data_IF_702394205798
#
_entry.id   IF_702394205798
#
_cell.length_a   1.000
_cell.length_b   1.000
_cell.length_c   1.000
_cell.angle_alpha   90.00
_cell.angle_beta   90.00
_cell.angle_gamma   90.00
#
_symmetry.space_group_name_H-M   'P 1'
#
loop_
_entity.id
_entity.type
_entity.pdbx_description
1 polymer ?
#
# COMPACT_ATOMS: atom_id res chain seq x y z
N UNK A 1 -20.51 17.00 23.20
CA UNK A 1 -20.04 15.82 22.54
C UNK A 1 -19.93 16.09 20.95
N UNK A 2 -20.46 16.60 20.82
CA UNK A 2 -20.19 16.69 18.77
C UNK A 2 -19.26 17.23 18.64
N UNK A 3 -18.45 18.58 19.30
CA UNK A 3 -17.60 19.51 19.00
C UNK A 3 -16.32 18.48 19.27
N UNK A 4 -16.20 17.54 20.61
CA UNK A 4 -15.27 16.70 20.61
C UNK A 4 -14.82 15.77 19.62
N UNK A 5 -15.49 15.32 19.17
CA UNK A 5 -15.70 14.37 18.19
C UNK A 5 -14.89 14.76 16.83
N UNK A 6 -15.27 15.82 16.65
CA UNK A 6 -15.21 16.56 15.25
C UNK A 6 -13.68 17.25 15.61
N UNK A 7 -12.97 17.31 16.85
CA UNK A 7 -11.76 17.47 17.65
C UNK A 7 -11.29 16.24 16.69
N UNK A 8 -11.40 15.08 17.77
CA UNK A 8 -10.61 13.90 17.78
C UNK A 8 -10.34 13.28 15.72
N UNK A 9 -11.23 13.70 15.37
CA UNK A 9 -11.47 13.18 13.98
C UNK A 9 -10.62 13.75 13.28
N UNK A 10 -10.54 15.03 13.46
CA UNK A 10 -9.53 16.39 12.69
C UNK A 10 -7.89 16.03 13.19
N UNK A 11 -8.04 15.75 14.04
CA UNK A 11 -6.85 15.17 14.99
C UNK A 11 -6.29 13.84 14.30
N UNK A 12 -7.28 13.07 13.85
CA UNK A 12 -6.81 11.88 14.00
C UNK A 12 -6.54 11.51 12.15
N UNK A 13 -7.41 12.18 11.53
CA UNK A 13 -7.36 12.63 10.13
C UNK A 13 -5.47 13.33 9.73
N UNK A 14 -5.40 14.22 10.45
CA UNK A 14 -3.87 15.38 10.72
C UNK A 14 -2.86 14.13 10.21
N UNK A 15 -3.14 13.45 11.66
CA UNK A 15 -2.01 12.76 12.03
C UNK A 15 -1.85 11.41 11.14
N UNK A 16 -2.86 10.57 10.73
CA UNK A 16 -3.09 9.37 9.79
C UNK A 16 -1.95 10.17 7.85
N UNK A 17 -2.41 11.72 7.83
CA UNK A 17 -2.18 11.55 6.31
C UNK A 17 -0.47 11.74 6.91
N UNK A 18 -0.26 12.41 7.92
CA UNK A 18 1.40 12.59 7.93
C UNK A 18 1.97 11.48 8.11
N UNK A 19 1.46 10.51 8.42
CA UNK A 19 2.33 9.47 8.85
C UNK A 19 2.25 8.13 7.55
N UNK A 20 1.07 8.38 6.81
CA UNK A 20 1.02 7.78 5.32
C UNK A 20 1.80 8.80 4.27
N UNK A 21 1.89 10.11 4.66
CA UNK A 21 2.58 10.63 3.47
C UNK A 21 4.38 10.41 3.80
N UNK A 22 4.91 10.01 4.98
CA UNK A 22 5.85 9.48 5.12
C UNK A 22 6.95 8.71 4.08
N UNK A 23 6.12 7.04 4.12
CA UNK A 23 6.60 6.20 3.45
C UNK A 23 6.21 6.22 2.11
N UNK A 24 4.92 6.76 1.59
CA UNK A 24 4.89 7.30 0.37
C UNK A 24 5.96 8.14 -0.44
N UNK A 25 6.53 8.89 0.75
CA UNK A 25 7.85 9.89 -0.11
C UNK A 25 9.10 9.10 -0.44
N UNK A 26 9.32 8.14 0.27
CA UNK A 26 9.88 7.01 0.84
C UNK A 26 9.80 6.03 -0.35
N UNK A 27 9.02 5.89 -0.84
CA UNK A 27 8.64 4.71 -2.11
C UNK A 27 8.80 5.09 -3.42
N UNK A 28 8.40 6.44 -3.27
CA UNK A 28 8.72 7.53 -4.23
C UNK A 28 10.00 7.54 -5.05
N UNK A 29 10.56 8.17 -3.80
CA UNK A 29 12.21 8.40 -3.70
C UNK A 29 13.26 6.79 -4.13
N UNK A 30 12.66 6.17 -3.99
CA UNK A 30 13.28 4.52 -3.89
C UNK A 30 12.68 4.07 -5.51
N UNK A 31 11.57 4.46 -6.08
CA UNK A 31 11.18 4.32 -7.24
C UNK A 31 11.93 5.29 -8.52
N UNK A 32 12.20 6.54 -7.70
CA UNK A 32 12.79 7.45 -8.61
C UNK A 32 14.26 7.26 -8.48
N UNK A 33 14.69 6.47 -7.75
CA UNK A 33 16.37 5.91 -7.38
C UNK A 33 17.08 7.61 -6.86
N UNK A 34 16.83 8.22 -6.14
CA UNK A 34 17.51 9.29 -5.85
C UNK A 34 18.65 8.66 -5.17
N UNK A 35 19.60 9.42 -5.09
CA UNK A 35 20.82 9.14 -4.44
C UNK A 35 20.66 9.75 -3.12
N UNK A 36 21.53 8.90 -1.98
CA UNK A 36 20.82 8.50 -0.77
C UNK A 36 21.58 10.56 -0.02
N UNK A 37 22.40 10.97 -1.29
CA UNK A 37 22.92 12.16 -0.25
C UNK A 37 22.15 13.78 -0.52
N UNK A 38 21.86 14.39 0.78
CA UNK A 38 21.00 15.55 0.68
C UNK A 38 20.86 16.71 -0.13
N UNK A 39 20.23 15.90 -1.17
CA UNK A 39 19.87 17.09 -2.21
C UNK A 39 18.56 18.05 -2.78
N UNK A 40 19.03 18.74 -3.49
CA UNK A 40 17.61 19.48 -3.86
C UNK A 40 16.45 18.78 -4.69
N UNK A 41 16.70 17.56 -4.83
CA UNK A 41 15.98 16.55 -5.31
C UNK A 41 14.92 15.97 -4.44
N UNK A 42 15.17 15.51 -3.06
CA UNK A 42 14.47 15.42 -1.86
C UNK A 42 13.04 16.34 -1.63
N UNK A 43 13.49 17.80 -1.87
CA UNK A 43 12.67 18.46 -1.56
C UNK A 43 11.84 18.76 -2.80
N UNK A 44 12.10 18.89 -3.83
CA UNK A 44 11.81 18.53 -5.19
C UNK A 44 10.98 17.19 -5.17
N UNK A 45 11.04 16.73 -4.76
CA UNK A 45 10.12 15.09 -4.64
C UNK A 45 8.94 14.72 -3.79
N UNK A 46 9.12 15.81 -2.43
CA UNK A 46 8.40 15.70 -1.39
C UNK A 46 7.69 17.07 -1.77
N UNK A 47 7.84 18.19 -2.03
CA UNK A 47 6.82 19.36 -2.85
C UNK A 47 5.97 19.04 -3.46
N UNK A 48 6.76 18.39 -4.44
CA UNK A 48 5.99 17.39 -5.73
C UNK A 48 5.00 16.74 -5.28
N UNK A 49 4.96 15.75 -4.42
CA UNK A 49 4.06 14.83 -3.93
C UNK A 49 2.93 15.74 -3.09
N UNK A 50 3.40 16.50 -2.25
CA UNK A 50 2.30 17.29 -1.76
C UNK A 50 1.48 17.95 -2.42
N UNK A 51 2.12 18.58 -3.64
CA UNK A 51 1.54 19.17 -4.75
C UNK A 51 0.42 18.63 -5.08
N UNK A 52 0.77 17.12 -5.86
CA UNK A 52 0.36 16.11 -6.42
C UNK A 52 -1.07 15.59 -5.64
N UNK A 53 -0.52 15.47 -3.91
CA UNK A 53 -1.92 14.73 -3.52
C UNK A 53 -3.12 15.92 -3.17
N UNK A 54 -2.25 17.13 -2.80
CA UNK A 54 -3.33 18.58 -2.90
C UNK A 54 -4.06 18.90 -4.53
N UNK A 55 -4.05 18.71 -5.10
CA UNK A 55 -3.77 18.93 -6.68
C UNK A 55 -5.32 17.76 -6.68
N UNK A 56 -4.89 16.36 -6.45
CA UNK A 56 -5.83 15.53 -6.66
C UNK A 56 -7.27 15.41 -6.12
N UNK A 57 -6.52 16.25 -4.67
CA UNK A 57 -7.87 16.47 -3.56
C UNK A 57 -8.43 17.93 -4.23
N UNK A 58 -7.98 18.78 -4.83
CA UNK A 58 -9.09 19.91 -5.33
C UNK A 58 -9.72 19.27 -6.68
N UNK A 59 -9.21 18.76 -7.14
CA UNK A 59 -9.61 18.29 -8.50
C UNK A 59 -10.81 16.94 -8.68
N UNK A 60 -11.10 16.69 -7.89
CA UNK A 60 -12.26 15.39 -7.52
C UNK A 60 -13.23 16.26 -7.17
N UNK A 61 -14.73 16.73 -7.48
CA UNK A 61 -15.42 17.02 -6.31
C UNK A 61 -16.36 16.03 -5.44
N UNK A 62 -16.03 14.75 -6.05
CA UNK A 62 -16.65 13.47 -5.33
C UNK A 62 -15.86 12.39 -5.25
N UNK A 63 -15.14 12.60 -4.17
CA UNK A 63 -14.00 11.27 -3.51
C UNK A 63 -14.66 10.01 -3.02
N UNK A 64 -15.88 10.29 -2.28
CA UNK A 64 -16.90 8.75 -2.11
C UNK A 64 -16.86 7.23 -2.74
N UNK A 65 -17.48 7.79 -4.02
CA UNK A 65 -17.60 6.44 -4.40
C UNK A 65 -15.57 6.04 -5.24
N UNK A 66 -15.26 6.67 -5.68
CA UNK A 66 -13.69 6.07 -5.75
C UNK A 66 -13.18 6.00 -5.05
N UNK A 67 -13.20 6.70 -3.27
CA UNK A 67 -12.54 5.96 -2.44
C UNK A 67 -13.05 4.93 -1.94
N UNK A 68 -14.61 4.31 -1.90
CA UNK A 68 -15.00 3.23 -1.71
C UNK A 68 -15.09 1.58 -2.68
N UNK A 69 -14.38 2.41 -4.24
CA UNK A 69 -14.04 1.63 -4.56
C UNK A 69 -12.50 0.97 -4.81
N UNK A 70 -11.93 2.21 -4.45
CA UNK A 70 -10.47 1.95 -4.57
C UNK A 70 -10.30 1.10 -2.95
N UNK A 71 -10.61 1.50 -1.87
CA UNK A 71 -10.68 0.87 -0.54
C UNK A 71 -11.13 -0.46 -0.32
N UNK A 72 -12.20 -0.53 -0.84
CA UNK A 72 -13.29 -1.64 -1.03
C UNK A 72 -12.39 -2.72 -1.59
N UNK A 73 -11.85 -2.71 -2.63
CA UNK A 73 -11.60 -3.38 -3.48
C UNK A 73 -10.03 -3.60 -3.41
N UNK A 74 -9.22 -2.49 -2.82
CA UNK A 74 -7.79 -3.38 -2.08
C UNK A 74 -7.46 -4.12 -1.04
N UNK A 75 -8.72 -3.46 0.24
CA UNK A 75 -8.80 -4.32 1.36
C UNK A 75 -9.19 -5.92 1.27
N UNK A 76 -10.29 -6.07 0.15
CA UNK A 76 -11.01 -7.20 -0.34
C UNK A 76 -9.85 -8.17 -0.67
N UNK A 77 -8.99 -7.59 -1.79
CA UNK A 77 -8.15 -8.16 -2.31
C UNK A 77 -6.68 -8.60 -1.04
N UNK A 78 -6.26 -7.62 -0.38
CA UNK A 78 -5.24 -7.59 0.83
C UNK A 78 -5.74 -9.08 1.79
N UNK A 79 -7.14 -9.03 2.43
CA UNK A 79 -7.35 -9.21 3.49
C UNK A 79 -8.01 -10.73 3.29
N UNK A 80 -8.66 -10.99 1.86
CA UNK A 80 -9.71 -12.14 1.83
C UNK A 80 -8.59 -12.69 0.80
N UNK A 81 -8.44 -12.23 -0.16
CA UNK A 81 -8.14 -13.18 -1.83
C UNK A 81 -6.22 -13.41 -1.49
N UNK A 82 -5.56 -12.58 -1.12
CA UNK A 82 -4.45 -13.00 -1.03
C UNK A 82 -3.80 -14.47 0.04
N UNK A 83 -4.45 -14.05 1.37
CA UNK A 83 -4.43 -14.91 2.10
C UNK A 83 -5.33 -16.49 1.70
N UNK A 84 -6.33 -16.26 0.36
CA UNK A 84 -7.46 -17.28 0.07
C UNK A 84 -6.22 -18.09 -0.71
N UNK A 85 -5.53 -17.41 -1.45
CA UNK A 85 -4.84 -17.99 -2.88
C UNK A 85 -3.11 -18.61 -2.37
N UNK A 86 -2.69 -17.65 -0.69
CA UNK A 86 -1.23 -18.37 -0.32
C UNK A 86 -1.74 -19.35 0.20
N UNK A 87 -3.22 -19.60 0.60
CA UNK A 87 -3.08 -20.41 1.21
C UNK A 87 -3.86 -21.99 0.49
N UNK A 88 -4.39 -22.08 -0.52
CA UNK A 88 -4.60 -23.02 -1.77
C UNK A 88 -3.02 -23.13 -2.46
N UNK A 89 -2.32 -22.18 -2.73
CA UNK A 89 -0.86 -22.25 -3.48
C UNK A 89 -0.13 -23.38 -2.23
N UNK A 90 -0.36 -23.23 -1.09
CA UNK A 90 0.87 -23.96 -0.14
C UNK A 90 0.08 -24.93 -0.44
N UNK A 91 -1.29 -25.67 0.14
CA UNK A 91 -2.00 -26.68 -0.18
C UNK A 91 -1.95 -27.27 -0.63
N UNK A 92 -1.81 -26.87 -2.41
CA UNK A 92 -1.12 -27.48 -3.50
C UNK A 92 -0.06 -27.95 -3.79
N UNK A 93 0.69 -27.13 -3.14
CA UNK A 93 2.41 -27.95 -2.78
C UNK A 93 2.44 -28.72 -2.36
N UNK A 94 1.96 -28.83 -0.41
CA UNK A 94 2.05 -29.65 0.43
C UNK A 94 1.19 -31.16 -0.73
N UNK A 95 0.53 -31.27 -1.14
CA UNK A 95 -0.23 -32.41 -1.64
C UNK A 95 0.91 -32.94 -3.41
N UNK A 96 1.36 -32.12 -3.63
CA UNK A 96 2.36 -32.39 -4.71
C UNK A 96 3.02 -32.99 -4.40
N UNK A 97 3.58 -32.42 -2.98
CA UNK A 97 5.05 -33.37 -2.18
C UNK A 97 5.01 -34.61 -1.65
N UNK A 98 3.58 -34.77 -1.23
CA UNK A 98 3.46 -35.85 -0.22
C UNK A 98 2.83 -37.08 -2.07
N UNK A 99 2.93 -36.67 -2.76
CA UNK A 99 2.22 -37.85 -3.85
C UNK A 99 3.26 -38.23 -4.51
N UNK A 100 4.66 -37.38 -4.88
CA UNK A 100 6.10 -37.23 -5.02
C UNK A 100 6.78 -37.86 -4.69
N UNK A 101 6.77 -38.40 -2.81
CA UNK A 101 7.78 -38.79 -2.13
C UNK A 101 9.15 -38.14 -2.57
N UNK A 102 9.40 -36.80 -3.04
CA UNK A 102 10.18 -35.65 -2.74
C UNK A 102 10.39 -34.41 -2.55
N UNK A 103 11.81 -34.63 -1.32
CA UNK A 103 11.35 -33.28 -0.30
C UNK A 103 12.21 -33.04 -1.37
N UNK A 104 12.14 -31.80 -1.63
CA UNK A 104 12.91 -31.09 -3.11
C UNK A 104 12.63 -29.90 -2.18
N UNK A 105 13.71 -29.71 -1.45
CA UNK A 105 14.29 -28.43 -0.57
C UNK A 105 14.62 -27.39 -1.59
N UNK A 106 13.72 -27.19 -3.13
CA UNK A 106 14.61 -25.94 -3.83
C UNK A 106 13.91 -24.88 -3.66
N UNK A 107 14.46 -23.86 -3.68
CA UNK A 107 13.87 -22.23 -3.15
C UNK A 107 13.49 -22.16 -4.99
N UNK A 108 12.11 -21.13 -4.71
CA UNK A 108 11.06 -20.91 -5.52
C UNK A 108 11.50 -20.36 -6.16
N UNK A 109 10.91 -20.63 -8.18
CA UNK A 109 11.54 -20.24 -9.22
C UNK A 109 10.17 -19.69 -10.11
N UNK A 110 9.45 -19.07 -10.28
CA UNK A 110 8.43 -18.28 -10.60
C UNK A 110 8.30 -18.53 -11.98
N UNK A 111 8.97 -19.65 -12.90
CA UNK A 111 8.66 -20.12 -14.05
C UNK A 111 8.47 -21.73 -14.23
N UNK A 112 7.10 -21.89 -13.90
CA UNK A 112 7.15 -23.25 -14.55
C UNK A 112 5.47 -23.35 -13.97
#
# INVERSE_FOLDING_TARGET
MRQASNVLITMHCILTITIVINPLNQDLEDLFHCPHHFGWQRVLLRTGTMLAVVFVGESIPSFGPILDLIGGSTQTLACVIFPVLFYVYLLARQRKAEKFNKHDDSPPSLRE
#
